data_IF_849840755401
#
_entry.id   IF_849840755401
#
_cell.length_a   1.000
_cell.length_b   1.000
_cell.length_c   1.000
_cell.angle_alpha   90.00
_cell.angle_beta   90.00
_cell.angle_gamma   90.00
#
_symmetry.space_group_name_H-M   'P 1'
#
loop_
_entity.id
_entity.type
_entity.pdbx_description
1 polymer ?
#
# COMPACT_ATOMS: atom_id res chain seq x y z
N UNK A 1 -11.87 11.86 8.81
CA UNK A 1 -11.41 10.45 8.82
C UNK A 1 -12.48 9.45 9.84
N UNK A 2 -13.28 8.40 9.05
CA UNK A 2 -14.31 7.56 9.32
C UNK A 2 -13.48 6.83 10.01
N UNK A 3 -13.19 6.22 11.29
CA UNK A 3 -12.37 5.18 12.22
C UNK A 3 -12.45 3.84 11.70
N UNK A 4 -11.61 3.43 11.57
CA UNK A 4 -11.20 1.61 11.66
C UNK A 4 -11.47 1.05 12.71
N UNK A 5 -12.14 2.04 13.95
CA UNK A 5 -12.30 1.25 15.36
C UNK A 5 -12.99 0.13 15.84
N UNK A 6 -13.47 -1.15 14.52
CA UNK A 6 -14.09 -1.88 14.46
C UNK A 6 -13.14 -2.88 13.67
N UNK A 7 -11.62 -2.69 13.16
CA UNK A 7 -11.20 -3.80 13.00
C UNK A 7 -9.85 -4.12 13.92
N UNK A 8 -9.43 -3.62 15.21
CA UNK A 8 -8.56 -3.21 15.76
C UNK A 8 -7.82 -5.08 16.34
N UNK A 9 -8.49 -6.11 15.62
CA UNK A 9 -7.85 -7.26 15.88
C UNK A 9 -7.63 -8.15 14.71
N UNK A 10 -7.76 -6.70 13.87
CA UNK A 10 -7.08 -7.85 12.13
C UNK A 10 -5.77 -7.55 12.09
N UNK A 11 -5.55 -8.88 11.94
CA UNK A 11 -3.75 -9.04 11.33
C UNK A 11 -3.58 -9.63 10.20
N UNK A 12 -4.68 -9.86 9.09
CA UNK A 12 -4.55 -9.86 7.90
C UNK A 12 -5.63 -10.11 7.04
N UNK A 13 -5.43 -9.53 5.93
CA UNK A 13 -5.51 -8.63 4.95
C UNK A 13 -5.57 -9.07 3.70
N UNK A 14 -6.26 -9.95 2.88
CA UNK A 14 -6.12 -10.02 1.49
C UNK A 14 -7.41 -9.28 0.64
N UNK A 15 -6.73 -8.24 -0.21
CA UNK A 15 -7.59 -7.75 -1.61
C UNK A 15 -6.70 -7.71 -2.71
N UNK A 16 -6.56 -9.12 -3.09
CA UNK A 16 -6.31 -9.46 -4.90
C UNK A 16 -6.95 -9.08 -5.56
N UNK A 17 -6.47 -8.48 -6.44
CA UNK A 17 -7.58 -8.15 -7.78
C UNK A 17 -7.80 -7.02 -7.83
N UNK A 18 -7.63 -6.15 -7.21
CA UNK A 18 -8.07 -4.95 -6.96
C UNK A 18 -7.93 -3.52 -7.70
N UNK A 19 -8.79 -2.86 -8.21
CA UNK A 19 -8.72 -1.05 -8.53
C UNK A 19 -8.49 -0.33 -7.61
N UNK A 20 -7.34 0.28 -7.30
CA UNK A 20 -7.58 1.09 -6.08
C UNK A 20 -7.34 2.63 -6.28
N UNK A 21 -7.87 2.76 -7.47
CA UNK A 21 -7.70 4.84 -8.56
C UNK A 21 -8.74 5.53 -7.35
N UNK A 22 -7.87 6.54 -7.14
CA UNK A 22 -8.25 7.17 -6.28
C UNK A 22 -8.81 6.58 -4.58
N UNK A 23 -8.54 5.83 -4.33
CA UNK A 23 -9.07 5.02 -3.43
C UNK A 23 -8.51 5.68 -2.02
N UNK A 24 -9.61 6.27 -1.19
CA UNK A 24 -9.01 6.79 0.20
C UNK A 24 -8.78 5.01 1.47
N UNK A 25 -9.67 3.69 1.17
CA UNK A 25 -9.07 2.47 1.80
C UNK A 25 -7.56 2.78 2.07
N UNK A 26 -6.87 2.72 1.79
CA UNK A 26 -5.47 2.78 1.59
C UNK A 26 -4.35 3.75 2.64
N UNK A 27 -5.14 4.62 2.52
CA UNK A 27 -4.55 5.62 3.88
C UNK A 27 -5.22 5.21 5.34
N UNK A 28 -6.34 4.44 5.03
CA UNK A 28 -7.11 3.69 6.38
C UNK A 28 -6.46 2.59 6.87
N UNK A 29 -5.67 1.88 5.97
CA UNK A 29 -4.82 0.75 5.94
C UNK A 29 -3.30 1.23 7.25
N UNK A 30 -2.97 1.88 7.05
CA UNK A 30 -2.18 2.21 8.33
C UNK A 30 -2.56 3.03 9.76
N UNK A 31 -3.90 3.23 9.62
CA UNK A 31 -4.65 3.51 10.75
C UNK A 31 -4.91 1.90 11.86
N UNK A 32 -4.67 0.95 11.33
CA UNK A 32 -5.16 -0.42 11.48
C UNK A 32 -3.93 -1.13 12.84
N UNK A 33 -4.12 -0.88 13.93
CA UNK A 33 -3.25 -1.04 14.98
C UNK A 33 -2.28 -2.30 14.81
N UNK A 34 -3.27 -3.35 14.33
CA UNK A 34 -2.78 -4.95 14.79
C UNK A 34 -1.93 -5.52 13.12
N UNK A 35 -2.55 -5.12 11.96
CA UNK A 35 -2.38 -5.57 10.75
C UNK A 35 -1.17 -5.77 10.61
N UNK A 36 -0.71 -6.96 10.01
CA UNK A 36 0.77 -7.68 9.99
C UNK A 36 0.99 -8.08 8.47
N UNK A 37 -0.17 -8.88 7.92
CA UNK A 37 0.10 -9.13 6.28
C UNK A 37 -0.98 -8.61 5.89
N UNK A 38 -0.53 -7.93 4.75
CA UNK A 38 -1.30 -7.22 3.73
C UNK A 38 -0.85 -8.23 2.02
N UNK A 39 -1.98 -8.03 1.62
CA UNK A 39 -1.83 -8.91 0.50
C UNK A 39 -3.07 -8.45 -0.99
N UNK A 40 -1.83 -7.96 -1.66
CA UNK A 40 -2.75 -7.39 -2.80
C UNK A 40 -2.28 -6.89 -4.02
N UNK A 41 -1.53 -8.37 -4.54
CA UNK A 41 -1.42 -8.90 -5.28
C UNK A 41 -2.45 -8.27 -7.02
N UNK A 42 -1.90 -8.80 -7.86
CA UNK A 42 -3.00 -8.62 -9.40
C UNK A 42 -3.47 -6.81 -9.35
N UNK A 43 -3.14 -6.28 -8.47
CA UNK A 43 -3.68 -4.93 -8.39
C UNK A 43 -3.16 -3.29 -8.89
N UNK A 44 -4.13 -2.63 -9.08
CA UNK A 44 -3.40 -1.06 -9.75
C UNK A 44 -3.98 -0.47 -8.97
N UNK A 45 -2.89 0.17 -8.47
CA UNK A 45 -2.68 1.44 -7.39
C UNK A 45 -1.99 2.81 -7.97
N UNK A 46 -3.33 3.38 -8.38
CA UNK A 46 -3.19 5.02 -9.11
C UNK A 46 -3.78 6.33 -7.99
N UNK A 47 -3.12 7.13 -8.06
CA UNK A 47 -3.19 8.36 -7.67
C UNK A 47 -1.86 9.01 -6.30
N UNK A 48 -1.55 9.95 -6.38
CA UNK A 48 -1.44 10.96 -5.17
C UNK A 48 -0.79 9.94 -3.75
N UNK A 49 -1.91 9.27 -3.19
CA UNK A 49 -2.57 8.63 -2.17
C UNK A 49 -1.65 7.77 -1.58
N UNK A 50 -1.13 6.51 -2.83
CA UNK A 50 -0.70 5.62 -2.56
C UNK A 50 0.41 5.70 -1.60
N UNK A 51 0.99 4.49 -0.76
CA UNK A 51 2.02 5.04 0.06
C UNK A 51 2.02 5.96 1.30
N UNK A 52 1.19 6.50 1.22
CA UNK A 52 1.12 8.08 2.43
C UNK A 52 0.27 6.81 3.70
N UNK A 53 -0.89 6.57 3.46
CA UNK A 53 -1.22 5.76 4.20
C UNK A 53 -0.33 4.43 5.21
N UNK A 54 0.17 3.63 4.90
CA UNK A 54 0.77 2.56 4.62
C UNK A 54 2.08 3.03 5.05
N UNK A 55 2.67 4.32 5.24
CA UNK A 55 4.16 4.92 6.30
C UNK A 55 3.73 4.34 7.30
N UNK A 56 2.72 4.76 7.77
CA UNK A 56 1.97 5.52 9.16
C UNK A 56 1.72 3.84 9.74
N UNK A 57 1.91 2.50 9.03
CA UNK A 57 1.77 1.61 9.99
C UNK A 57 2.63 0.92 10.62
N UNK A 58 2.39 1.28 11.58
CA UNK A 58 3.63 0.42 13.30
C UNK A 58 3.51 -1.04 13.41
N UNK A 59 2.40 -1.72 13.00
CA UNK A 59 2.39 -3.33 12.71
C UNK A 59 2.69 -4.23 11.39
N UNK A 60 2.51 -3.25 10.27
CA UNK A 60 3.00 -3.85 9.03
C UNK A 60 4.33 -4.59 8.94
N UNK A 61 4.34 -6.33 8.92
CA UNK A 61 5.57 -6.79 8.65
C UNK A 61 5.92 -7.55 7.55
N UNK A 62 4.23 -8.04 6.37
CA UNK A 62 4.69 -8.39 5.73
C UNK A 62 3.69 -8.13 4.10
N UNK A 63 4.36 -7.90 3.15
CA UNK A 63 3.59 -7.27 2.07
C UNK A 63 3.56 -8.05 0.93
N UNK A 64 2.81 -8.19 0.14
CA UNK A 64 2.55 -9.10 -1.28
C UNK A 64 2.26 -7.98 -2.47
N UNK A 65 2.78 -7.56 -3.22
CA UNK A 65 1.96 -7.06 -4.39
C UNK A 65 2.66 -7.08 -5.66
N UNK A 66 2.62 -8.96 -6.04
CA UNK A 66 2.93 -9.33 -6.96
C UNK A 66 2.39 -8.71 -8.42
N UNK A 67 2.56 -8.81 -9.62
CA UNK A 67 1.57 -8.60 -10.36
C UNK A 67 1.18 -7.58 -10.64
N UNK A 68 1.39 -6.48 -9.48
CA UNK A 68 0.65 -5.02 -9.46
C UNK A 68 1.27 -3.85 -10.59
N UNK A 69 0.58 -3.08 -10.22
CA UNK A 69 0.92 -1.47 -11.14
C UNK A 69 1.09 -0.82 -9.92
N UNK A 70 2.16 -0.15 -9.52
CA UNK A 70 2.51 1.01 -8.52
C UNK A 70 3.02 2.22 -8.68
N UNK A 71 3.23 3.20 -8.27
CA UNK A 71 3.90 4.62 -8.19
C UNK A 71 5.13 4.27 -7.87
N UNK A 72 6.31 4.83 -8.58
CA UNK A 72 7.91 4.70 -8.62
C UNK A 72 8.00 4.98 -6.86
N UNK A 73 7.59 6.33 -6.99
CA UNK A 73 7.39 6.87 -5.31
C UNK A 73 7.14 6.04 -3.88
N UNK A 74 6.24 4.89 -4.36
CA UNK A 74 6.06 3.89 -3.59
C UNK A 74 7.03 3.41 -2.52
N UNK A 75 8.39 2.88 -3.31
CA UNK A 75 9.72 2.63 -2.88
C UNK A 75 9.80 3.34 -1.48
N UNK A 76 9.90 4.80 -1.64
CA UNK A 76 10.49 5.76 -1.36
C UNK A 76 9.85 5.67 0.61
N UNK A 77 8.97 5.08 0.65
CA UNK A 77 7.37 5.38 1.45
C UNK A 77 7.22 4.00 2.34
N UNK A 78 8.24 2.89 1.83
CA UNK A 78 7.55 1.50 2.78
C UNK A 78 8.03 1.87 4.06
N UNK A 79 7.25 1.48 5.23
CA UNK A 79 7.71 1.35 6.71
C UNK A 79 8.78 0.97 6.99
N UNK A 80 9.43 1.27 7.98
CA UNK A 80 10.70 0.56 8.54
C UNK A 80 10.93 -0.94 9.43
N UNK A 81 8.96 -1.43 9.83
CA UNK A 81 8.97 -2.65 10.57
C UNK A 81 8.70 -3.75 8.83
N UNK A 82 8.59 -3.39 7.66
CA UNK A 82 8.69 -4.42 7.09
C UNK A 82 9.64 -5.78 7.01
N UNK A 83 9.40 -6.74 6.94
CA UNK A 83 10.04 -7.87 7.08
C UNK A 83 10.32 -8.75 5.76
N UNK A 84 9.15 -8.87 4.92
CA UNK A 84 8.93 -9.06 4.04
C UNK A 84 8.17 -8.05 2.81
N UNK A 85 8.77 -8.37 1.91
CA UNK A 85 8.55 -7.45 0.50
C UNK A 85 8.41 -8.46 -0.82
N UNK A 86 7.30 -8.69 -1.17
CA UNK A 86 7.27 -9.67 -2.42
C UNK A 86 6.63 -8.44 -4.00
N UNK A 87 7.55 -8.37 -4.30
CA UNK A 87 7.39 -7.29 -5.87
C UNK A 87 7.79 -7.78 -7.43
N UNK A 88 7.14 -9.39 -7.44
CA UNK A 88 7.21 -10.25 -8.41
C UNK A 88 6.63 -9.68 -10.11
N UNK A 89 6.76 -9.39 -11.24
CA UNK A 89 6.23 -8.81 -11.74
C UNK A 89 5.62 -7.45 -12.06
N UNK A 90 6.11 -6.22 -11.12
CA UNK A 90 5.77 -4.91 -11.08
C UNK A 90 5.76 -3.82 -11.76
N UNK A 91 4.87 -3.37 -12.41
CA UNK A 91 5.22 -1.95 -13.16
C UNK A 91 4.84 -0.85 -12.06
N UNK A 92 6.17 -0.10 -12.35
CA UNK A 92 6.51 1.13 -11.54
C UNK A 92 6.13 2.08 -12.82
N UNK A 93 4.63 2.48 -12.77
CA UNK A 93 4.13 4.21 -13.62
C UNK A 93 4.55 5.72 -12.25
N UNK A 94 4.60 6.20 -13.79
CA UNK A 94 4.66 7.75 -12.87
C UNK A 94 5.86 7.94 -12.22
N UNK A 95 6.86 8.42 -12.79
CA UNK A 95 8.13 9.44 -12.07
C UNK A 95 8.90 10.26 -13.46
N UNK A 96 7.65 11.21 -13.83
CA UNK A 96 8.22 12.54 -13.87
C UNK A 96 7.96 13.23 -13.60
N UNK A 97 8.62 13.98 -12.62
CA UNK A 97 8.23 15.86 -12.67
C UNK A 97 8.12 16.30 -14.16
N UNK A 98 7.09 16.33 -15.39
CA UNK A 98 6.73 17.26 -16.01
C UNK A 98 7.72 18.39 -15.84
N UNK A 99 8.25 19.02 -16.63
CA UNK A 99 9.18 20.07 -16.34
C UNK A 99 10.33 20.01 -15.55
N UNK A 100 11.58 19.73 -16.76
CA UNK A 100 12.69 20.65 -16.80
C UNK A 100 12.54 21.91 -17.28
N UNK A 101 12.64 23.14 -16.28
CA UNK A 101 12.87 24.63 -17.01
C UNK A 101 13.76 25.25 -15.58
#
# INVERSE_FOLDING_TARGET
MKSTNGLRKLEFLNLDSIDFKENILLESLGGLPTLKTLIARESTFEGKHFGKGLCNSTSLEEMFLDYSSLPASFLGNIGTTLKVLSLIVVDFHNTLPAQGN
#
